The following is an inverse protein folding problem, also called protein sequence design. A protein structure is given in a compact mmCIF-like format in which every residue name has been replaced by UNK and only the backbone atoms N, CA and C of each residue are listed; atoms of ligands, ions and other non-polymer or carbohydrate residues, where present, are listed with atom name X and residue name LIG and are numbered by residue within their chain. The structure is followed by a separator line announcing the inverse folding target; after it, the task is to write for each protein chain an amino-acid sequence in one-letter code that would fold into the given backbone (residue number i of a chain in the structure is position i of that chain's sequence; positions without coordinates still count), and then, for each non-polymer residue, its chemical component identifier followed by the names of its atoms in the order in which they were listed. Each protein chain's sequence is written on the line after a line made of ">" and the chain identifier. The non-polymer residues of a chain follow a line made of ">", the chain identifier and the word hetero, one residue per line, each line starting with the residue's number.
data_IF_011989611981
#
_entry.id   IF_011989611981
#
_cell.length_a   1.000
_cell.length_b   1.000
_cell.length_c   1.000
_cell.angle_alpha   90.00
_cell.angle_beta   90.00
_cell.angle_gamma   90.00
#
_symmetry.space_group_name_H-M   'P 1'
#
loop_
_entity.id
_entity.type
_entity.pdbx_description
1 polymer ?
#
# COMPACT_ATOMS: atom_id res chain seq x y z
N UNK A 1 -38.11 -57.84 -40.05
CA UNK A 1 -38.30 -57.15 -38.94
C UNK A 1 -37.09 -56.67 -38.67
N UNK A 2 -37.00 -55.58 -38.35
CA UNK A 2 -35.43 -54.87 -38.80
C UNK A 2 -35.26 -54.26 -37.13
N UNK A 3 -34.10 -54.66 -36.53
CA UNK A 3 -34.17 -53.72 -35.06
C UNK A 3 -33.36 -53.08 -34.79
N UNK A 4 -33.07 -51.61 -35.04
CA UNK A 4 -32.79 -50.38 -34.99
C UNK A 4 -32.09 -50.09 -33.67
N UNK A 5 -31.08 -50.39 -33.41
CA UNK A 5 -30.42 -49.94 -32.05
C UNK A 5 -29.84 -48.62 -32.12
N UNK A 6 -30.46 -48.32 -31.08
CA UNK A 6 -29.85 -46.70 -30.47
C UNK A 6 -28.54 -46.58 -29.93
N UNK A 7 -28.19 -46.11 -30.34
CA UNK A 7 -26.92 -45.74 -29.53
C UNK A 7 -26.69 -44.29 -28.64
N UNK A 8 -26.85 -44.52 -27.42
CA UNK A 8 -26.69 -43.35 -26.74
C UNK A 8 -25.60 -42.77 -26.32
N UNK A 9 -25.29 -41.97 -26.82
CA UNK A 9 -23.46 -41.35 -26.93
C UNK A 9 -23.92 -40.16 -25.34
N UNK A 10 -22.77 -41.01 -24.92
CA UNK A 10 -22.78 -40.08 -23.46
C UNK A 10 -21.93 -39.31 -23.62
N UNK A 11 -22.40 -37.40 -23.62
CA UNK A 11 -21.98 -36.38 -23.94
C UNK A 11 -21.02 -36.04 -22.42
N UNK A 12 -19.70 -36.58 -22.34
CA UNK A 12 -18.47 -36.21 -21.34
C UNK A 12 -18.58 -34.66 -21.32
N UNK A 13 -19.35 -33.92 -20.20
CA UNK A 13 -18.26 -32.27 -20.82
C UNK A 13 -17.18 -32.22 -20.07
N UNK A 14 -16.52 -32.30 -20.59
CA UNK A 14 -14.72 -31.56 -20.71
C UNK A 14 -15.41 -30.76 -19.39
N UNK A 15 -15.50 -30.74 -18.39
CA UNK A 15 -14.49 -29.02 -16.80
C UNK A 15 -13.30 -28.91 -17.34
N UNK A 16 -13.54 -27.87 -18.25
CA UNK A 16 -11.94 -27.40 -18.30
C UNK A 16 -11.69 -26.73 -17.09
N UNK A 17 -10.24 -27.63 -16.52
CA UNK A 17 -9.30 -27.11 -15.68
C UNK A 17 -8.80 -25.31 -16.06
N UNK A 18 -9.25 -25.12 -14.94
CA UNK A 18 -9.05 -23.67 -14.88
C UNK A 18 -7.28 -23.61 -15.23
N UNK A 19 -6.94 -22.76 -16.81
CA UNK A 19 -5.74 -22.91 -17.83
C UNK A 19 -4.56 -22.57 -16.62
N UNK A 20 -3.14 -23.38 -16.72
CA UNK A 20 -1.96 -23.25 -16.39
C UNK A 20 -1.79 -21.87 -15.69
N UNK A 21 -1.67 -21.76 -14.42
CA UNK A 21 -1.84 -20.05 -14.07
C UNK A 21 -1.01 -19.47 -14.36
N UNK A 22 -1.02 -18.65 -14.80
CA UNK A 22 -0.13 -17.37 -15.42
C UNK A 22 0.34 -16.66 -13.85
N UNK A 23 1.30 -15.96 -13.86
CA UNK A 23 1.70 -15.55 -12.33
C UNK A 23 0.62 -14.33 -11.83
N UNK A 24 0.28 -14.43 -10.65
CA UNK A 24 -0.58 -12.97 -10.56
C UNK A 24 0.29 -12.02 -10.82
N UNK A 25 0.24 -10.80 -11.78
CA UNK A 25 0.81 -9.57 -11.70
C UNK A 25 0.84 -8.88 -10.47
N UNK A 26 1.15 -8.20 -9.87
CA UNK A 26 1.28 -7.69 -8.92
C UNK A 26 2.39 -6.11 -8.51
N UNK A 27 1.85 -5.08 -9.04
CA UNK A 27 2.67 -3.59 -9.04
C UNK A 27 2.59 -3.02 -7.71
N UNK A 28 3.56 -2.97 -7.30
CA UNK A 28 4.11 -2.04 -5.91
C UNK A 28 4.74 -0.91 -5.69
N UNK A 29 4.94 -0.35 -4.75
CA UNK A 29 6.04 1.09 -4.68
C UNK A 29 7.12 0.15 -4.09
N UNK A 30 8.23 0.85 -4.54
CA UNK A 30 9.79 0.06 -3.67
C UNK A 30 9.42 0.53 -2.06
N UNK A 31 9.19 -0.41 -1.13
CA UNK A 31 9.55 -0.10 -0.05
C UNK A 31 9.85 -1.24 1.29
N UNK A 32 10.30 -1.17 2.21
CA UNK A 32 9.86 -2.03 3.27
C UNK A 32 7.52 -2.50 3.34
N UNK A 33 6.80 -1.92 3.64
CA UNK A 33 5.68 -2.06 2.79
C UNK A 33 5.28 -3.82 2.00
N UNK A 34 6.34 -3.65 1.44
CA UNK A 34 6.07 -5.05 0.24
C UNK A 34 6.82 -6.04 1.45
N UNK A 35 6.90 -6.29 2.35
CA UNK A 35 7.56 -7.32 3.69
C UNK A 35 6.76 -8.20 3.09
N UNK A 36 5.52 -8.31 3.31
CA UNK A 36 4.80 -9.45 3.06
C UNK A 36 4.84 -10.40 1.78
N UNK A 37 5.22 -9.73 1.02
CA UNK A 37 4.88 -10.41 -0.29
C UNK A 37 6.30 -10.91 -0.34
N UNK A 38 7.04 -10.26 -0.19
CA UNK A 38 8.77 -11.11 0.03
C UNK A 38 8.64 -12.01 0.63
N UNK A 39 8.25 -12.02 2.02
CA UNK A 39 8.00 -13.26 2.78
C UNK A 39 7.35 -14.62 1.69
N UNK A 40 6.05 -13.78 1.45
CA UNK A 40 5.39 -14.96 0.69
C UNK A 40 6.03 -15.58 -0.66
N UNK A 41 6.57 -14.87 -0.88
CA UNK A 41 7.71 -15.69 -2.13
C UNK A 41 8.34 -16.41 -1.68
N UNK A 42 9.40 -15.87 -0.88
CA UNK A 42 10.91 -16.70 -0.50
C UNK A 42 10.45 -18.17 0.25
N UNK A 43 8.83 -18.30 1.20
CA UNK A 43 8.37 -19.08 2.11
C UNK A 43 7.29 -19.89 1.51
N UNK A 44 7.57 -19.85 0.04
CA UNK A 44 6.75 -20.47 -1.01
C UNK A 44 4.96 -20.59 -0.67
N UNK A 45 4.70 -19.07 -0.16
CA UNK A 45 3.34 -19.08 0.31
C UNK A 45 2.09 -19.14 -0.45
N UNK A 46 2.61 -19.04 -1.75
CA UNK A 46 1.49 -18.03 -2.85
C UNK A 46 1.48 -19.97 -3.50
N UNK A 47 2.41 -20.58 -3.59
CA UNK A 47 2.22 -21.77 -3.79
C UNK A 47 1.36 -22.64 -3.51
N UNK A 48 1.62 -22.72 -1.77
CA UNK A 48 0.82 -23.53 -0.38
C UNK A 48 -0.69 -22.69 -0.82
N UNK A 49 -0.91 -21.65 -1.49
CA UNK A 49 -2.61 -21.18 -1.32
C UNK A 49 -2.78 -21.35 -2.71
N UNK A 50 -2.74 -22.22 -3.75
CA UNK A 50 -3.05 -22.23 -5.22
C UNK A 50 -2.86 -20.95 -6.12
N UNK A 51 -1.64 -20.43 -5.71
CA UNK A 51 -1.53 -18.90 -6.61
C UNK A 51 -0.01 -18.78 -6.74
N UNK A 52 0.36 -18.20 -7.66
CA UNK A 52 1.57 -17.77 -7.95
C UNK A 52 1.58 -15.92 -7.99
N UNK A 53 2.79 -15.14 -7.65
CA UNK A 53 2.75 -13.84 -7.92
C UNK A 53 4.20 -13.36 -7.86
N UNK A 54 4.09 -12.81 -8.90
CA UNK A 54 5.23 -11.60 -9.41
C UNK A 54 5.00 -9.98 -9.03
N UNK A 55 6.06 -9.67 -8.04
CA UNK A 55 6.44 -8.02 -8.03
C UNK A 55 6.67 -7.18 -8.94
N UNK A 56 6.12 -6.49 -9.02
CA UNK A 56 6.94 -5.50 -10.07
C UNK A 56 7.21 -3.91 -9.55
N UNK A 57 8.11 -3.52 -9.95
CA UNK A 57 7.92 -1.49 -9.10
C UNK A 57 6.94 -0.92 -10.16
N UNK A 58 6.45 0.08 -9.13
CA UNK A 58 5.21 1.04 -9.71
C UNK A 58 6.65 2.13 -9.58
N UNK A 59 6.18 2.68 -11.47
CA UNK A 59 6.75 3.98 -11.14
C UNK A 59 6.48 5.30 -10.87
N UNK A 60 5.07 5.49 -10.79
CA UNK A 60 3.85 6.67 -10.22
C UNK A 60 3.02 6.12 -9.92
N UNK A 61 2.12 6.39 -9.74
CA UNK A 61 0.55 6.16 -9.21
C UNK A 61 -0.33 6.08 -10.43
N UNK A 62 0.21 7.06 -11.45
CA UNK A 62 -0.79 7.23 -12.78
C UNK A 62 -0.42 6.01 -13.51
N UNK A 63 0.48 5.39 -13.51
CA UNK A 63 0.87 3.72 -14.40
C UNK A 63 0.57 3.45 -13.79
N UNK A 64 0.66 2.81 -12.04
CA UNK A 64 0.01 1.86 -11.33
C UNK A 64 -1.10 1.80 -11.75
N UNK A 65 -2.11 2.40 -11.03
CA UNK A 65 -3.66 2.78 -11.45
C UNK A 65 -3.98 2.21 -13.21
N UNK A 66 -3.76 2.93 -14.13
CA UNK A 66 -4.08 3.03 -15.73
C UNK A 66 -3.74 0.99 -15.71
N UNK A 67 -2.75 0.60 -15.88
CA UNK A 67 -2.03 -0.43 -15.52
C UNK A 67 -3.23 -1.59 -14.85
N UNK A 68 -3.65 -1.00 -13.50
CA UNK A 68 -4.95 -1.91 -12.83
C UNK A 68 -6.05 -1.28 -13.91
N UNK A 69 -6.41 -0.61 -14.20
CA UNK A 69 -7.71 -0.23 -14.77
C UNK A 69 -7.45 -1.14 -15.86
N UNK A 70 -6.62 -0.81 -17.23
CA UNK A 70 -6.69 -1.67 -18.45
C UNK A 70 -6.14 -3.01 -18.67
N UNK A 71 -6.27 -3.81 -17.12
CA UNK A 71 -5.20 -5.07 -16.75
C UNK A 71 -4.42 -5.49 -17.37
N UNK A 72 -3.19 -4.76 -17.76
CA UNK A 72 -2.12 -4.88 -17.58
C UNK A 72 -1.60 -5.67 -15.94
N UNK A 73 -2.26 -5.46 -15.22
CA UNK A 73 -1.99 -5.82 -13.83
C UNK A 73 -3.41 -6.68 -13.26
N UNK A 74 -3.14 -7.66 -12.21
CA UNK A 74 -4.06 -7.90 -11.65
C UNK A 74 -4.51 -7.30 -10.39
N UNK A 75 -3.51 -6.84 -9.50
CA UNK A 75 -3.20 -6.26 -8.19
C UNK A 75 -2.04 -5.21 -8.60
N UNK A 76 -2.55 -4.62 -7.28
CA UNK A 76 -2.00 -2.64 -7.32
C UNK A 76 -1.61 -3.04 -5.59
N UNK A 77 -0.58 -2.99 -5.12
CA UNK A 77 -0.24 -2.86 -3.56
C UNK A 77 -0.39 -0.99 -3.43
N UNK A 78 -1.36 -0.37 -3.40
CA UNK A 78 -1.46 1.50 -3.84
C UNK A 78 -1.40 2.29 -2.37
N UNK A 79 -1.85 3.36 -2.44
CA UNK A 79 -2.86 3.80 -1.21
C UNK A 79 -4.11 3.81 -1.63
N UNK A 80 -4.40 4.03 -0.33
CA UNK A 80 -6.24 3.94 -0.17
C UNK A 80 -6.61 5.01 -1.19
N UNK A 81 -6.04 6.41 -0.99
CA UNK A 81 -6.38 7.45 -1.93
C UNK A 81 -6.75 7.40 -3.22
N UNK A 82 -5.45 6.29 -3.52
CA UNK A 82 -5.30 6.05 -5.08
C UNK A 82 -6.81 5.55 -5.44
N UNK A 83 -7.13 4.20 -4.50
CA UNK A 83 -8.34 3.83 -4.97
C UNK A 83 -9.74 4.87 -4.92
N UNK A 84 -9.75 6.00 -4.47
CA UNK A 84 -10.83 6.74 -4.59
C UNK A 84 -10.31 7.72 -5.46
N UNK A 85 -8.93 8.25 -5.72
CA UNK A 85 -9.13 8.77 -6.87
C UNK A 85 -9.22 8.51 -8.45
N UNK A 86 -8.97 7.50 -8.30
CA UNK A 86 -9.24 6.31 -9.71
C UNK A 86 -10.96 5.64 -9.33
N UNK A 87 -11.62 6.21 -9.02
CA UNK A 87 -13.32 5.46 -9.05
C UNK A 87 -13.63 4.74 -10.22
N UNK A 88 -13.70 6.10 -11.10
CA UNK A 88 -14.24 5.36 -12.57
C UNK A 88 -13.96 4.03 -12.96
N UNK A 89 -12.41 3.68 -12.47
CA UNK A 89 -12.07 2.55 -12.96
C UNK A 89 -11.98 1.53 -12.50
N UNK A 90 -13.37 1.24 -11.59
CA UNK A 90 -14.34 0.27 -10.96
C UNK A 90 -13.07 -0.71 -9.79
N UNK A 91 -12.44 0.03 -9.52
CA UNK A 91 -11.19 -0.47 -8.48
C UNK A 91 -11.93 -0.65 -6.89
N UNK A 92 -11.31 -1.64 -6.36
CA UNK A 92 -11.76 -1.42 -5.08
C UNK A 92 -10.51 -2.53 -4.10
N UNK A 93 -10.65 -1.96 -2.30
CA UNK A 93 -9.60 -2.48 -1.59
C UNK A 93 -10.02 -3.84 -1.23
N UNK A 94 -9.10 -5.07 -1.30
CA UNK A 94 -9.66 -6.07 -0.64
C UNK A 94 -8.44 -6.53 0.77
N UNK A 95 -7.90 -5.58 1.02
CA UNK A 95 -6.86 -5.94 2.28
C UNK A 95 -6.24 -4.44 2.48
N UNK A 96 -6.12 -4.87 3.84
CA UNK A 96 -4.95 -3.52 4.52
C UNK A 96 -3.68 -3.64 4.51
N UNK A 97 -2.69 -3.21 3.99
CA UNK A 97 -0.81 -3.15 4.24
C UNK A 97 -0.83 -2.27 5.35
N UNK A 98 -1.08 -1.14 5.67
CA UNK A 98 -0.29 -0.03 6.49
C UNK A 98 -1.66 0.27 6.98
N UNK A 99 -1.64 0.79 8.64
CA UNK A 99 -3.05 2.02 8.96
C UNK A 99 -2.15 3.22 9.32
N UNK A 100 -1.57 3.82 8.26
CA UNK A 100 -0.92 4.86 7.99
C UNK A 100 -0.14 5.64 9.05
N UNK A 101 0.26 4.83 10.35
CA UNK A 101 0.92 5.81 11.20
C UNK A 101 2.23 6.05 11.63
N UNK A 102 2.83 5.70 10.23
CA UNK A 102 4.27 6.36 10.36
C UNK A 102 4.79 7.19 8.87
N UNK A 103 4.23 7.74 8.68
CA UNK A 103 4.17 8.82 7.74
C UNK A 103 5.22 9.73 8.60
N UNK A 104 6.45 10.37 8.65
CA UNK A 104 7.22 11.24 9.64
C UNK A 104 7.45 12.31 8.49
N UNK A 105 7.26 13.45 9.30
CA UNK A 105 7.27 14.86 8.55
C UNK A 105 8.85 15.14 8.71
N UNK A 106 9.94 14.89 7.92
CA UNK A 106 11.24 14.97 8.11
C UNK A 106 11.82 16.60 7.57
N UNK A 107 12.16 17.25 8.37
CA UNK A 107 12.70 18.47 7.98
C UNK A 107 14.05 18.68 8.37
N UNK A 108 15.06 20.16 7.09
CA UNK A 108 15.82 20.66 7.71
C UNK A 108 16.24 20.90 9.49
N UNK A 109 17.70 21.15 9.58
CA UNK A 109 18.14 20.82 11.17
C UNK A 109 17.68 22.47 11.31
N UNK A 110 17.68 23.22 10.81
CA UNK A 110 16.93 24.78 11.00
C UNK A 110 15.46 25.16 11.63
N UNK A 111 14.42 23.70 11.28
CA UNK A 111 12.90 23.77 11.51
C UNK A 111 12.79 23.47 12.66
N UNK A 112 12.45 24.05 13.66
CA UNK A 112 11.86 23.87 14.62
C UNK A 112 10.75 23.88 15.39
N UNK A 113 9.43 24.51 14.39
CA UNK A 113 8.29 24.33 14.70
C UNK A 113 7.78 24.13 13.38
N UNK A 114 6.26 24.18 13.36
CA UNK A 114 5.70 24.31 11.92
C UNK A 114 5.31 25.91 11.17
N UNK A 115 5.87 26.93 12.32
CA UNK A 115 6.20 28.32 12.13
C UNK A 115 7.05 28.56 11.19
N UNK A 116 8.38 27.32 11.32
CA UNK A 116 9.80 28.04 10.65
C UNK A 116 9.22 27.59 8.94
N UNK A 117 8.14 26.46 8.73
CA UNK A 117 7.79 26.29 7.32
C UNK A 117 7.17 27.22 6.78
N UNK A 118 6.37 28.51 7.41
CA UNK A 118 5.89 29.62 6.58
C UNK A 118 6.99 30.04 5.19
N UNK A 119 6.71 30.06 4.15
CA UNK A 119 7.03 30.49 3.24
C UNK A 119 8.18 29.07 2.33
N UNK A 120 8.30 28.28 3.07
CA UNK A 120 8.99 27.05 2.39
C UNK A 120 8.42 26.18 1.71
N UNK A 121 9.40 25.48 1.12
CA UNK A 121 8.69 24.57 -0.06
C UNK A 121 9.27 23.31 0.60
N UNK A 122 7.88 22.47 0.38
CA UNK A 122 7.61 20.86 1.10
C UNK A 122 7.81 19.83 -0.09
N UNK A 123 8.36 18.80 -0.05
CA UNK A 123 8.46 17.82 -1.23
C UNK A 123 7.78 16.75 -0.92
N UNK A 124 6.82 16.64 -1.98
CA UNK A 124 5.17 15.74 -1.89
C UNK A 124 5.46 14.51 -3.40
N UNK A 125 5.10 13.67 -3.24
CA UNK A 125 5.46 12.67 -4.61
C UNK A 125 4.45 13.49 -5.75
N UNK A 126 3.04 14.20 -5.44
CA UNK A 126 2.45 14.75 -6.27
C UNK A 126 1.25 15.80 -5.76
N UNK A 127 1.04 16.74 -6.12
CA UNK A 127 0.36 17.92 -4.82
C UNK A 127 -1.28 17.61 -4.31
N UNK A 128 -1.60 15.94 -5.47
CA UNK A 128 -2.79 15.58 -5.45
C UNK A 128 -3.28 14.24 -4.81
N UNK A 129 -1.72 13.72 -4.42
CA UNK A 129 -2.07 12.52 -3.69
C UNK A 129 -2.31 12.36 -2.28
N UNK A 130 -2.74 11.14 -1.97
CA UNK A 130 -3.16 11.35 -0.21
C UNK A 130 -1.61 11.12 0.57
N UNK A 131 -0.64 11.01 0.42
CA UNK A 131 0.56 11.42 1.45
C UNK A 131 0.63 12.61 1.21
N UNK A 132 0.16 13.79 -0.27
CA UNK A 132 0.02 15.51 -0.27
C UNK A 132 -1.00 15.95 1.13
N UNK A 133 -2.09 15.13 1.33
CA UNK A 133 -3.09 15.78 1.34
C UNK A 133 -2.88 15.19 2.81
N UNK A 134 -2.39 14.22 3.60
CA UNK A 134 -1.97 13.98 5.01
C UNK A 134 -0.91 15.47 5.24
N UNK A 135 -0.40 15.72 4.59
CA UNK A 135 0.74 17.03 5.07
C UNK A 135 0.11 17.83 5.09
N UNK A 136 -0.62 18.21 4.09
CA UNK A 136 -1.85 19.44 3.96
C UNK A 136 -2.20 19.53 5.41
N UNK A 137 -3.07 18.36 5.83
CA UNK A 137 -3.44 18.13 7.00
C UNK A 137 -3.14 18.59 8.58
N UNK A 138 -1.75 17.97 8.30
CA UNK A 138 -0.79 17.94 9.31
C UNK A 138 -0.40 19.77 9.52
N UNK A 139 0.38 20.53 8.32
CA UNK A 139 0.23 21.69 8.13
C UNK A 139 -0.99 22.81 9.04
N UNK A 140 -1.92 22.37 8.33
CA UNK A 140 -3.15 23.34 8.83
C UNK A 140 -3.26 22.79 10.19
N UNK A 141 -3.76 21.65 10.74
CA UNK A 141 -3.05 21.60 12.17
C UNK A 141 -2.21 22.30 13.36
N UNK A 142 -1.01 21.90 12.46
CA UNK A 142 0.24 23.32 12.88
C UNK A 142 0.08 24.30 12.92
N UNK A 143 -1.04 24.90 12.10
CA UNK A 143 -1.54 26.55 12.19
C UNK A 143 -0.50 27.18 10.75
N UNK A 144 -0.49 26.39 9.61
CA UNK A 144 -0.24 26.83 8.80
C UNK A 144 -1.35 26.11 7.91
N UNK A 145 -1.34 27.63 6.69
CA UNK A 145 -3.12 27.38 6.02
C UNK A 145 -2.46 27.25 4.48
N UNK A 146 -3.47 26.76 3.62
CA UNK A 146 -3.14 26.97 2.01
C UNK A 146 -2.56 27.95 1.48
N UNK A 147 -1.09 27.95 0.99
CA UNK A 147 -0.65 29.54 0.78
C UNK A 147 0.43 30.01 1.35
N UNK A 148 0.67 29.64 2.82
CA UNK A 148 1.82 29.86 3.99
C UNK A 148 3.00 28.77 3.21
N UNK A 149 3.04 27.90 2.70
CA UNK A 149 4.23 27.15 2.04
C UNK A 149 3.42 26.74 0.56
N UNK A 150 4.98 26.04 -0.26
CA UNK A 150 4.69 25.72 -1.62
C UNK A 150 5.16 24.49 -1.58
N UNK A 151 4.26 23.46 -2.19
CA UNK A 151 4.68 21.72 -2.41
C UNK A 151 5.33 21.92 -4.28
N UNK A 152 6.40 20.70 -3.76
CA UNK A 152 6.80 20.98 -5.53
C UNK A 152 6.59 19.13 -5.27
N UNK A 153 6.24 18.49 -6.29
CA UNK A 153 5.96 17.29 -6.63
C UNK A 153 7.56 16.25 -7.02
N UNK A 154 8.24 15.66 -6.85
CA UNK A 154 9.39 15.06 -7.09
C UNK A 154 9.31 13.45 -6.71
N UNK A 155 8.25 12.52 -6.78
CA UNK A 155 8.13 11.27 -6.43
C UNK A 155 8.31 10.94 -5.43
N UNK A 156 8.70 9.79 -5.47
CA UNK A 156 8.51 8.66 -4.58
C UNK A 156 9.50 9.21 -2.67
N UNK A 157 9.21 8.38 -1.99
CA UNK A 157 9.88 8.40 -0.52
C UNK A 157 11.56 8.81 -0.89
N UNK A 158 12.26 8.00 -1.73
CA UNK A 158 13.47 8.18 -1.74
C UNK A 158 13.67 9.54 -2.96
N UNK A 159 13.16 10.07 -3.94
CA UNK A 159 13.09 11.59 -4.50
C UNK A 159 12.97 12.42 -3.77
N UNK A 160 11.40 12.10 -2.42
CA UNK A 160 11.71 13.30 -1.58
C UNK A 160 13.10 13.53 -0.56
N UNK A 161 13.61 12.61 -0.26
CA UNK A 161 14.82 12.55 0.34
C UNK A 161 15.82 13.17 -0.10
N UNK A 162 15.78 12.81 -1.44
CA UNK A 162 16.89 13.93 -2.48
C UNK A 162 16.68 14.92 -2.19
N UNK A 163 15.59 15.59 -2.38
CA UNK A 163 15.39 16.76 -2.57
C UNK A 163 15.26 17.43 -0.86
N UNK A 164 15.02 16.93 0.14
CA UNK A 164 15.88 17.65 1.04
C UNK A 164 17.29 17.36 1.19
N UNK A 165 17.96 16.16 0.44
CA UNK A 165 19.93 16.31 0.84
C UNK A 165 20.13 17.42 0.24
N UNK A 166 19.81 18.00 -0.67
CA UNK A 166 20.03 18.91 -2.05
C UNK A 166 19.54 20.28 -1.73
N UNK A 167 18.62 20.60 -0.46
CA UNK A 167 17.99 21.95 0.01
C UNK A 167 16.77 22.44 -0.86
N UNK A 168 16.41 21.60 -1.91
CA UNK A 168 15.24 21.89 -2.73
C UNK A 168 14.13 21.69 -2.03
N UNK A 169 13.89 21.56 -0.80
CA UNK A 169 12.68 21.37 -0.19
C UNK A 169 13.35 21.46 1.52
N UNK A 170 12.37 22.23 2.41
CA UNK A 170 12.69 22.20 3.87
C UNK A 170 12.02 21.62 4.53
N UNK A 171 10.96 20.30 3.90
CA UNK A 171 10.80 19.24 5.28
C UNK A 171 9.89 17.94 3.87
N UNK A 172 9.58 16.84 3.96
CA UNK A 172 8.86 16.09 3.44
C UNK A 172 8.50 15.41 4.20
N UNK A 173 7.13 14.09 4.03
CA UNK A 173 6.79 12.98 4.69
C UNK A 173 7.70 11.87 4.06
N UNK A 174 8.33 11.52 4.58
CA UNK A 174 8.77 10.28 4.72
C UNK A 174 8.22 8.72 5.12
N UNK A 175 8.27 8.11 4.72
CA UNK A 175 8.06 6.30 4.94
C UNK A 175 9.29 5.88 5.35
N UNK A 176 9.55 4.95 6.64
CA UNK A 176 10.93 4.03 6.63
C UNK A 176 10.91 2.79 4.80
N UNK A 177 12.21 2.64 4.93
CA UNK A 177 13.50 3.18 5.58
C UNK A 177 13.59 4.45 5.20
N UNK A 178 13.45 5.32 4.61
CA UNK A 178 13.81 6.90 4.21
C UNK A 178 13.78 7.82 5.15
N UNK A 179 12.65 7.52 6.44
CA UNK A 179 12.92 8.50 7.40
C UNK A 179 14.10 8.09 8.18
N UNK A 180 14.56 6.67 8.28
CA UNK A 180 15.35 6.16 8.93
C UNK A 180 17.07 7.30 8.63
N UNK A 181 17.04 6.69 7.40
CA UNK A 181 17.86 7.43 6.34
C UNK A 181 18.16 8.97 6.71
N UNK A 182 17.29 9.63 6.41
CA UNK A 182 17.16 11.09 6.81
C UNK A 182 17.35 11.22 8.08
N UNK A 183 17.21 10.68 8.96
CA UNK A 183 17.66 10.76 10.67
C UNK A 183 18.91 10.67 10.34
N UNK A 184 19.38 9.68 10.53
CA UNK A 184 21.08 9.44 9.93
C UNK A 184 22.08 10.35 9.60
N UNK A 185 21.21 10.89 8.44
CA UNK A 185 22.23 12.59 7.72
C UNK A 185 21.51 13.69 8.45
N UNK A 186 20.88 13.63 10.02
CA UNK A 186 21.02 14.83 10.43
C UNK A 186 19.79 15.75 10.23
N UNK A 187 18.38 15.07 9.45
CA UNK A 187 17.87 15.84 9.54
C UNK A 187 16.62 15.31 10.93
N UNK A 188 15.53 15.90 11.19
CA UNK A 188 14.96 16.16 12.25
C UNK A 188 13.48 15.81 11.40
N UNK A 189 13.00 14.51 12.35
CA UNK A 189 12.07 14.24 12.93
C UNK A 189 10.95 15.65 13.38
N UNK A 190 10.13 16.36 12.52
CA UNK A 190 9.37 17.37 12.92
C UNK A 190 7.62 16.82 13.43
N UNK A 191 7.30 15.90 13.22
CA UNK A 191 5.89 15.13 13.82
C UNK A 191 5.88 13.82 12.91
N UNK A 192 4.78 13.13 13.76
CA UNK A 192 4.27 12.04 12.83
C UNK A 192 2.39 11.76 12.59
N UNK A 193 2.42 11.77 11.67
CA UNK A 193 0.81 11.60 10.85
C UNK A 193 0.20 11.11 11.88
N UNK A 194 0.47 9.86 12.35
CA UNK A 194 -0.73 9.22 13.54
C UNK A 194 -0.76 10.00 14.86
N UNK A 195 0.26 10.73 14.96
CA UNK A 195 0.01 11.84 15.98
C UNK A 195 -1.33 12.56 15.74
N UNK A 196 -0.91 13.23 14.52
CA UNK A 196 -1.69 14.64 14.15
C UNK A 196 -2.93 14.33 13.50
N UNK A 197 -2.74 13.13 12.80
CA UNK A 197 -3.65 12.74 12.20
C UNK A 197 -5.11 11.86 12.54
N UNK A 198 -4.52 10.62 13.15
CA UNK A 198 -5.31 10.08 14.01
C UNK A 198 -5.37 8.58 12.70
N UNK A 199 -6.32 7.92 13.32
CA UNK A 199 -6.48 6.79 12.29
C UNK A 199 -6.44 7.08 10.43
N UNK A 200 -5.41 6.19 9.83
CA UNK A 200 -5.52 6.61 8.34
C UNK A 200 -5.40 5.38 7.91
N UNK A 201 -6.39 4.91 6.44
CA UNK A 201 -5.80 3.89 5.96
C UNK A 201 -4.98 4.25 4.86
N UNK A 202 -3.43 3.88 4.98
CA UNK A 202 -2.55 3.87 4.28
C UNK A 202 -2.74 3.31 3.45
N UNK A 203 -1.67 2.41 3.18
CA UNK A 203 -1.53 1.30 2.04
C UNK A 203 -2.42 -0.02 2.14
N UNK A 204 -2.85 -0.51 0.51
CA UNK A 204 -4.11 -1.80 0.84
C UNK A 204 -3.62 -2.53 -0.45
N UNK A 205 -4.07 -3.36 -0.63
CA UNK A 205 -4.26 -4.03 -1.77
C UNK A 205 -5.44 -4.18 -2.86
N UNK A 206 -5.29 -3.66 -3.76
CA UNK A 206 -6.46 -3.39 -4.81
C UNK A 206 -6.80 -4.25 -6.02
N UNK A 207 -7.78 -4.66 -6.15
CA UNK A 207 -8.04 -5.31 -7.76
C UNK A 207 -8.89 -4.58 -8.37
N UNK A 208 -9.53 -4.85 -9.86
CA UNK A 208 -10.77 -4.70 -10.30
C UNK A 208 -12.03 -5.41 -10.16
N UNK A 209 -13.16 -4.85 -9.53
CA UNK A 209 -14.23 -5.66 -9.12
C UNK A 209 -14.19 -6.60 -10.05
N UNK A 210 -14.40 -6.82 -11.55
CA UNK A 210 -14.87 -7.71 -12.63
C UNK A 210 -14.10 -8.59 -12.91
N UNK A 211 -12.53 -8.36 -12.77
CA UNK A 211 -11.59 -9.64 -12.46
C UNK A 211 -11.54 -10.60 -11.35
N UNK A 212 -11.30 -9.30 -10.05
CA UNK A 212 -12.11 -10.41 -8.33
C UNK A 212 -13.54 -11.20 -8.99
N UNK A 213 -14.58 -10.84 -9.46
CA UNK A 213 -15.83 -11.87 -9.39
C UNK A 213 -15.22 -12.84 -10.33
N UNK A 214 -14.69 -12.76 -11.41
CA UNK A 214 -13.98 -13.50 -12.14
C UNK A 214 -12.86 -14.70 -12.07
N UNK A 215 -11.86 -14.08 -10.80
CA UNK A 215 -11.15 -14.69 -10.28
C UNK A 215 -10.82 -15.13 -8.76
N UNK A 216 -12.21 -15.08 -7.89
CA UNK A 216 -12.27 -15.02 -6.66
C UNK A 216 -11.57 -16.27 -6.03
N UNK A 217 -11.01 -17.00 -6.36
CA UNK A 217 -10.40 -18.35 -6.14
C UNK A 217 -8.66 -17.57 -6.14
N UNK A 218 -8.26 -17.31 -7.03
CA UNK A 218 -7.22 -16.70 -7.14
C UNK A 218 -6.58 -16.07 -6.06
N UNK A 219 -7.85 -14.65 -6.00
CA UNK A 219 -7.70 -13.48 -4.73
C UNK A 219 -8.08 -13.53 -3.71
N UNK A 220 -8.56 -14.82 -3.26
CA UNK A 220 -9.01 -15.86 -2.16
C UNK A 220 -7.37 -16.34 -1.56
N UNK A 221 -7.25 -17.35 -2.73
CA UNK A 221 -5.27 -17.74 -2.82
C UNK A 221 -4.50 -16.77 -2.09
N UNK A 222 -4.67 -15.52 -2.82
CA UNK A 222 -3.27 -14.50 -2.53
C UNK A 222 -3.63 -13.53 -1.32
N UNK A 223 -4.99 -13.85 -1.04
CA UNK A 223 -5.04 -12.69 0.54
C UNK A 223 -4.85 -14.07 1.64
N UNK A 224 -5.65 -15.05 1.61
CA UNK A 224 -4.33 -16.20 2.80
C UNK A 224 -3.32 -16.54 2.39
N UNK A 225 -2.34 -16.30 1.53
CA UNK A 225 -0.26 -16.35 1.15
C UNK A 225 -0.24 -14.97 1.82
N UNK A 226 -0.73 -13.79 1.76
CA UNK A 226 -0.26 -12.63 2.68
C UNK A 226 -0.47 -12.17 3.62
N UNK A 227 -1.85 -12.73 4.22
CA UNK A 227 -1.72 -12.97 5.91
C UNK A 227 -1.24 -13.96 6.45
N UNK A 228 -0.53 -14.93 6.00
CA UNK A 228 0.43 -16.11 6.30
C UNK A 228 1.48 -14.84 6.58
N UNK A 229 2.01 -14.72 5.52
CA UNK A 229 3.18 -14.36 5.82
C UNK A 229 3.02 -12.61 6.45
N UNK A 230 2.25 -11.99 6.77
CA UNK A 230 2.09 -11.29 7.56
C UNK A 230 2.37 -11.69 9.14
N UNK A 231 1.21 -13.03 9.22
CA UNK A 231 1.59 -13.88 10.34
C UNK A 231 2.53 -14.01 11.13
N UNK A 232 3.62 -14.68 9.64
CA UNK A 232 4.73 -14.93 9.94
C UNK A 232 6.01 -13.79 10.67
N UNK A 233 5.63 -12.98 9.80
CA UNK A 233 6.38 -11.53 10.96
C UNK A 233 6.46 -10.95 11.57
N UNK A 234 4.76 -11.42 12.45
CA UNK A 234 4.77 -10.75 13.61
C UNK A 234 5.38 -12.03 14.56
N UNK A 235 6.04 -13.38 14.23
CA UNK A 235 6.49 -14.16 15.07
C UNK A 235 7.74 -13.35 15.59
N UNK A 236 8.44 -13.56 16.85
CA UNK A 236 9.47 -12.87 16.99
C UNK A 236 10.72 -13.93 17.15
N UNK A 237 10.21 -15.20 16.62
CA UNK A 237 10.93 -16.11 16.32
C UNK A 237 11.99 -16.41 14.71
N UNK A 238 10.84 -15.14 14.20
CA UNK A 238 11.04 -15.39 12.37
C UNK A 238 11.94 -14.18 12.61
N UNK A 239 12.37 -12.50 13.33
CA UNK A 239 13.25 -11.34 12.71
C UNK A 239 14.53 -11.42 12.20
N UNK A 240 15.05 -12.65 12.62
CA UNK A 240 16.61 -12.67 12.49
C UNK A 240 16.15 -12.79 10.62
N UNK A 241 15.66 -13.60 10.15
CA UNK A 241 15.21 -14.58 9.09
C UNK A 241 14.33 -13.42 8.06
N UNK A 242 13.37 -12.43 9.16
CA UNK A 242 12.92 -11.50 8.09
C UNK A 242 13.40 -10.32 7.68
N UNK A 243 14.50 -9.67 8.63
CA UNK A 243 15.37 -8.88 8.01
C UNK A 243 16.55 -8.86 7.40
N UNK A 244 17.00 -10.48 6.91
CA UNK A 244 17.24 -11.24 5.43
C UNK A 244 16.69 -10.48 4.36
N UNK A 245 15.45 -11.57 4.75
CA UNK A 245 15.02 -10.77 3.16
C UNK A 245 14.62 -9.80 2.83
N UNK A 246 14.19 -8.68 3.86
CA UNK A 246 14.12 -7.55 3.58
C UNK A 246 15.76 -6.75 2.78
N UNK A 247 16.45 -7.10 3.28
CA UNK A 247 18.07 -6.55 2.74
C UNK A 247 18.22 -7.21 1.09
N UNK A 248 17.76 -8.61 1.35
CA UNK A 248 17.65 -9.25 -0.44
C UNK A 248 17.00 -8.58 -1.25
N UNK A 249 15.88 -8.14 -1.01
CA UNK A 249 15.14 -7.30 -1.73
C UNK A 249 14.90 -6.40 -2.09
N UNK A 250 15.74 -5.43 -0.75
CA UNK A 250 16.02 -3.64 -0.79
C UNK A 250 17.30 -3.92 -0.62
N UNK A 251 18.11 -3.48 -1.64
CA UNK A 251 19.37 -3.61 -1.76
C UNK A 251 20.17 -2.18 -1.15
N UNK A 252 19.59 -1.02 -0.73
CA UNK A 252 20.00 -0.06 0.09
C UNK A 252 19.55 0.05 1.60
N UNK A 253 19.18 -0.95 1.81
CA UNK A 253 18.67 -1.24 3.45
C UNK A 253 19.76 -2.18 4.14
N UNK A 254 20.58 -1.37 5.01
CA UNK A 254 21.78 -1.66 5.88
C UNK A 254 20.93 -2.65 7.12
N UNK A 255 21.68 -3.69 7.61
CA UNK A 255 21.16 -4.03 8.95
C UNK A 255 20.90 -3.32 10.11
N UNK A 256 21.25 -2.32 10.49
CA UNK A 256 20.68 -1.22 11.16
C UNK A 256 19.26 -0.69 11.28
N UNK A 257 19.09 -0.37 9.63
CA UNK A 257 18.21 -0.13 8.90
C UNK A 257 16.49 -1.37 8.81
N UNK A 258 16.96 -2.00 8.77
CA UNK A 258 16.36 -3.06 8.55
C UNK A 258 16.10 -3.78 9.99
N UNK A 259 16.61 -3.57 10.97
CA UNK A 259 16.33 -4.07 12.66
C UNK A 259 15.39 -2.68 12.74
N UNK A 260 15.65 -1.11 12.63
CA UNK A 260 14.83 -0.17 12.69
C UNK A 260 13.50 -0.30 11.96
N UNK A 261 13.51 -0.90 10.68
CA UNK A 261 11.96 -0.86 9.85
C UNK A 261 11.27 -2.02 10.90
N UNK A 262 11.85 -3.22 11.27
CA UNK A 262 11.15 -4.32 12.21
C UNK A 262 10.28 -4.13 13.12
N UNK A 263 11.35 -3.12 14.07
CA UNK A 263 10.63 -2.52 15.12
C UNK A 263 9.66 -1.28 15.05
N UNK A 264 9.18 -0.65 14.22
CA UNK A 264 8.42 0.09 13.63
C UNK A 264 7.63 -0.30 13.07
N UNK A 265 7.66 -1.48 11.78
CA UNK A 265 6.39 -1.30 11.21
C UNK A 265 5.77 -3.11 12.31
N UNK A 266 6.54 -3.96 12.65
CA UNK A 266 5.97 -4.64 13.11
C UNK A 266 5.73 -4.93 14.80
N UNK A 267 5.90 -3.65 15.71
CA UNK A 267 5.55 -3.23 17.13
C UNK A 267 4.22 -3.47 17.37
N UNK A 268 3.78 -4.14 18.23
CA UNK A 268 2.53 -5.19 18.77
C UNK A 268 1.46 -3.83 18.41
N UNK A 269 2.12 -2.90 19.45
CA UNK A 269 1.15 -2.26 19.64
C UNK A 269 0.68 -0.77 18.44
N UNK A 270 2.27 -0.25 18.08
CA UNK A 270 2.33 0.85 17.09
C UNK A 270 2.58 0.49 15.90
N UNK A 271 3.10 -0.49 15.32
CA UNK A 271 3.25 -0.86 14.27
C UNK A 271 2.63 -0.43 12.80
N UNK A 272 3.10 0.14 11.96
CA UNK A 272 2.10 0.34 11.11
C UNK A 272 2.24 -0.57 9.93
N UNK A 273 2.43 -1.58 9.83
CA UNK A 273 1.86 -2.96 8.99
C UNK A 273 0.86 -3.34 10.04
N UNK A 274 -0.62 -3.64 8.94
CA UNK A 274 -1.75 -3.58 9.56
C UNK A 274 -2.01 -5.55 9.95
N UNK A 275 -2.27 -5.84 11.40
CA UNK A 275 -1.94 -7.22 11.75
C UNK A 275 -3.44 -7.83 10.83
N UNK A 276 -3.16 -8.99 10.30
CA UNK A 276 -4.06 -9.78 9.56
C UNK A 276 -4.40 -9.45 8.66
N UNK A 277 -3.53 -8.27 8.32
CA UNK A 277 -4.31 -7.25 6.73
C UNK A 277 -5.48 -6.82 6.26
N UNK A 278 -6.27 -6.45 8.01
CA UNK A 278 -7.51 -6.00 7.86
C UNK A 278 -6.97 -4.17 7.04
N UNK A 279 -8.27 -3.86 6.73
CA UNK A 279 -8.74 -2.86 6.14
C UNK A 279 -9.37 -2.32 7.47
N UNK A 280 -8.73 -0.83 7.36
CA UNK A 280 -9.46 0.38 9.15
C UNK A 280 -10.55 0.99 8.51
N UNK A 281 -11.96 0.69 8.45
CA UNK A 281 -12.89 1.23 8.07
C UNK A 281 -12.95 3.16 8.17
N UNK A 282 -12.78 2.95 9.80
CA UNK A 282 -12.41 4.56 10.12
C UNK A 282 -11.18 5.52 9.64
N UNK A 283 -10.46 4.85 9.18
CA UNK A 283 -9.02 5.31 8.28
C UNK A 283 -9.51 5.02 6.96
N UNK A 284 -10.11 4.48 6.55
CA UNK A 284 -10.98 4.68 5.12
C UNK A 284 -12.03 6.14 4.89
N UNK A 285 -12.51 6.51 6.23
CA UNK A 285 -13.08 7.79 6.73
C UNK A 285 -12.05 8.89 6.50
N UNK A 286 -10.91 8.81 7.22
CA UNK A 286 -9.79 10.09 7.30
C UNK A 286 -9.68 10.06 5.68
N UNK A 287 -9.27 9.18 4.88
CA UNK A 287 -8.51 9.13 3.48
C UNK A 287 -10.05 9.92 2.98
N UNK A 288 -11.18 9.89 3.27
CA UNK A 288 -12.24 10.35 2.49
C UNK A 288 -12.13 12.33 2.79
N UNK A 289 -12.26 12.29 4.24
CA UNK A 289 -12.09 13.20 4.83
C UNK A 289 -11.45 14.33 4.11
N UNK A 290 -9.49 14.28 4.34
CA UNK A 290 -9.11 14.97 3.74
C UNK A 290 -8.71 15.00 2.12
N UNK A 291 -9.36 14.22 1.48
CA UNK A 291 -9.94 14.26 0.30
C UNK A 291 -10.87 15.54 -0.09
N UNK A 292 -11.80 15.37 0.92
CA UNK A 292 -12.78 16.26 0.47
C UNK A 292 -12.24 17.52 0.77
N UNK A 293 -11.42 17.85 1.77
CA UNK A 293 -11.28 19.11 2.66
C UNK A 293 -9.84 19.76 1.41
N UNK A 294 -8.91 18.87 1.34
CA UNK A 294 -7.55 19.19 0.25
C UNK A 294 -7.95 19.01 -0.80
N UNK A 295 -8.21 18.31 -1.77
CA UNK A 295 -8.13 17.72 -2.93
C UNK A 295 -8.78 18.66 -4.05
N UNK A 296 -7.86 18.97 -4.88
CA UNK A 296 -8.41 19.71 -5.95
C UNK A 296 -8.24 19.01 -7.62
N UNK A 297 -9.12 19.11 -8.55
CA UNK A 297 -10.62 19.61 -8.32
C UNK A 297 -11.30 19.44 -7.16
N UNK A 298 -12.79 20.28 -6.23
CA UNK A 298 -12.64 18.87 -5.66
C UNK A 298 -14.01 18.73 -6.20
N UNK A 299 -14.59 16.93 -6.53
CA UNK A 299 -15.39 16.44 -6.58
C UNK A 299 -16.52 15.66 -5.42
N UNK A 300 -17.21 15.62 -5.31
CA UNK A 300 -18.52 14.35 -4.34
C UNK A 300 -17.59 13.37 -4.55
N UNK A 301 -17.60 12.39 -3.63
CA UNK A 301 -17.21 11.01 -2.74
C UNK A 301 -18.35 10.26 -2.70
N UNK A 302 -18.39 8.84 -3.41
CA UNK A 302 -18.93 8.13 -2.84
C UNK A 302 -19.17 7.55 -1.27
N UNK A 303 -19.72 6.94 -1.04
CA UNK A 303 -20.00 6.34 0.22
C UNK A 303 -18.87 4.91 0.51
N UNK A 304 -18.50 5.34 1.43
CA UNK A 304 -17.17 4.76 1.98
C UNK A 304 -16.80 3.17 1.53
N UNK A 305 -17.82 2.09 1.12
CA UNK A 305 -18.29 1.05 0.89
C UNK A 305 -18.23 0.59 -0.64
N UNK A 306 -18.26 1.78 -1.60
CA UNK A 306 -17.45 1.90 -2.73
C UNK A 306 -16.48 1.53 -3.01
N UNK A 307 -15.17 1.92 -1.78
CA UNK A 307 -14.06 1.79 -2.21
C UNK A 307 -13.49 0.70 -1.68
N UNK A 308 -13.79 -0.27 -1.16
CA UNK A 308 -13.87 -1.55 -0.31
C UNK A 308 -14.58 -2.54 -0.37
N UNK A 309 -13.98 -3.96 -0.42
CA UNK A 309 -14.61 -4.97 -0.48
C UNK A 309 -14.44 -5.85 0.64
N UNK A 310 -14.80 -6.09 1.66
CA UNK A 310 -14.73 -7.20 3.33
C UNK A 310 -14.78 -8.95 2.44
N UNK A 311 -15.98 -9.10 1.44
CA UNK A 311 -16.14 -9.93 1.29
C UNK A 311 -15.11 -11.31 0.95
N UNK A 312 -13.81 -10.79 0.18
CA UNK A 312 -12.82 -11.78 0.08
C UNK A 312 -11.74 -11.93 0.84
N UNK A 313 -11.67 -10.70 1.65
CA UNK A 313 -10.60 -10.99 2.71
C UNK A 313 -11.53 -12.11 4.16
N UNK A 314 -12.68 -11.69 4.34
CA UNK A 314 -13.61 -12.78 4.82
C UNK A 314 -13.62 -14.17 4.51
N UNK A 315 -13.73 -14.31 3.44
CA UNK A 315 -13.88 -15.46 2.84
C UNK A 315 -12.21 -15.90 3.00
N UNK A 316 -11.31 -15.58 3.10
CA UNK A 316 -9.85 -15.57 2.95
C UNK A 316 -9.72 -16.60 4.19
N UNK A 317 -10.12 -16.25 5.25
CA UNK A 317 -9.97 -16.69 7.08
C UNK A 317 -10.73 -17.33 7.38
N UNK A 318 -11.94 -17.51 6.50
CA UNK A 318 -12.56 -18.68 6.82
C UNK A 318 -11.99 -19.87 6.56
N UNK A 319 -11.57 -21.03 7.31
CA UNK A 319 -10.74 -21.90 6.86
C UNK A 319 -12.37 -22.83 6.40
N UNK A 320 -12.27 -23.00 5.08
CA UNK A 320 -12.99 -23.66 4.38
C UNK A 320 -12.71 -24.66 3.92
#
# INVERSE_FOLDING_TARGET
>A
MSLKGFLLGALVALVASPADGQPLRVMGFSGSSNWPIFVAQEKGLFARHGVEAGLMAAPNSATQLSSLIEGRIEIAMTAMDNVVAYEEGDVFAFLGVTNGGRLNLMVAPTVKSYADLKGRTLAVDAPSTGYSLVLMGMLLRGGLAAGDYALVGVGGSRERLAALRSGRAAGALLNTPQDAVADAAGFVRLANSAEIIGRYQGSVGAARRAWAAANAGALVGYIRAYVAAVDWLYDPANRAEAMEILQRRLADVSPGNAARSYDELLHPSRGSLSRKAAIDPEGVRTVLALRREFARPARPLSDPSRYYDPAYYERALRNE
#
